data_IF_878453130379
#
_entry.id   IF_878453130379
#
_cell.length_a   1.000
_cell.length_b   1.000
_cell.length_c   1.000
_cell.angle_alpha   90.00
_cell.angle_beta   90.00
_cell.angle_gamma   90.00
#
_symmetry.space_group_name_H-M   'P 1'
#
loop_
_entity.id
_entity.type
_entity.pdbx_description
1 polymer ?
#
# COMPACT_ATOMS: atom_id res chain seq x y z
N UNK A 1 -2.13 -0.37 -12.63
CA UNK A 1 -1.70 0.61 -12.38
C UNK A 1 -0.65 0.50 -10.69
N UNK A 2 0.81 0.54 -11.22
CA UNK A 2 1.48 0.93 -9.82
C UNK A 2 1.55 1.74 -9.17
N UNK A 3 1.35 1.47 -7.92
CA UNK A 3 1.57 2.11 -6.80
C UNK A 3 2.30 1.38 -5.47
N UNK A 4 3.09 2.63 -4.89
CA UNK A 4 3.57 2.17 -3.21
C UNK A 4 2.71 2.45 -2.98
N UNK A 5 2.66 1.48 -1.57
CA UNK A 5 1.97 1.08 0.00
C UNK A 5 2.40 1.10 1.15
N UNK A 6 2.24 2.33 1.78
CA UNK A 6 2.47 3.00 3.06
C UNK A 6 2.45 0.95 4.26
N UNK A 7 3.04 1.06 4.98
CA UNK A 7 3.16 0.17 5.66
C UNK A 7 1.51 0.36 6.72
N UNK A 8 1.34 1.82 6.74
CA UNK A 8 -0.04 2.17 7.74
C UNK A 8 -1.23 1.70 7.36
N UNK A 9 -1.13 1.44 5.86
CA UNK A 9 -2.44 0.94 4.71
C UNK A 9 -2.42 -0.88 5.11
N UNK A 10 -1.19 -1.35 5.09
CA UNK A 10 -1.39 -2.89 5.17
C UNK A 10 -1.51 -2.82 6.66
N UNK A 11 -1.35 -2.22 8.11
CA UNK A 11 -1.63 -2.44 9.68
C UNK A 11 -2.75 -2.34 9.46
N UNK A 12 -3.37 -0.95 8.72
CA UNK A 12 -5.30 -0.54 8.69
C UNK A 12 -5.68 -1.77 8.41
N UNK A 13 -5.69 -2.17 7.10
CA UNK A 13 -6.58 -3.63 6.89
C UNK A 13 -6.08 -4.93 7.91
N UNK A 14 -5.00 -5.52 8.56
CA UNK A 14 -4.79 -5.95 9.46
C UNK A 14 -5.30 -6.04 10.88
N UNK A 15 -5.39 -4.87 11.14
CA UNK A 15 -6.15 -4.65 12.49
C UNK A 15 -7.42 -3.97 12.73
N UNK A 16 -8.22 -3.48 11.07
CA UNK A 16 -9.47 -3.19 11.48
C UNK A 16 -10.42 -3.92 10.34
N UNK A 17 -9.70 -4.41 9.69
CA UNK A 17 -10.88 -5.02 7.91
C UNK A 17 -11.27 -3.25 7.46
N UNK A 18 -10.41 -2.15 7.69
CA UNK A 18 -10.66 -0.78 7.22
C UNK A 18 -11.43 -1.04 5.46
N UNK A 19 -11.29 0.32 5.23
CA UNK A 19 -11.64 0.47 3.58
C UNK A 19 -10.06 -0.26 3.22
N UNK A 20 -8.72 0.27 3.85
CA UNK A 20 -7.53 -0.45 3.08
C UNK A 20 -7.65 -1.98 3.02
N UNK A 21 -7.89 -2.72 3.78
CA UNK A 21 -8.71 -3.96 3.42
C UNK A 21 -9.85 -4.32 2.28
N UNK A 22 -10.94 -3.19 2.14
CA UNK A 22 -11.35 -3.21 0.86
C UNK A 22 -10.91 -3.63 -0.35
N UNK A 23 -9.47 -2.11 -0.16
CA UNK A 23 -9.25 -1.95 -1.39
C UNK A 23 -8.75 -3.12 -2.07
N UNK A 24 -7.62 -3.92 -1.31
CA UNK A 24 -6.82 -5.21 -1.59
C UNK A 24 -8.12 -6.17 -1.49
N UNK A 25 -9.49 -6.50 -1.13
CA UNK A 25 -10.01 -7.15 -1.02
C UNK A 25 -10.79 -7.35 -2.94
N UNK A 26 -11.16 -6.11 -2.94
CA UNK A 26 -11.48 -5.53 -4.71
C UNK A 26 -10.21 -5.88 -5.58
N UNK A 27 -9.00 -5.58 -5.20
CA UNK A 27 -7.85 -5.69 -6.39
C UNK A 27 -7.93 -7.26 -6.60
N UNK A 28 -8.13 -7.71 -5.49
CA UNK A 28 -7.71 -9.49 -5.27
C UNK A 28 -8.62 -9.72 -6.78
N UNK A 29 -9.75 -9.34 -7.05
CA UNK A 29 -10.83 -9.22 -8.37
C UNK A 29 -10.73 -8.76 -9.22
N UNK A 30 -10.65 -7.17 -9.22
CA UNK A 30 -10.47 -6.91 -10.45
C UNK A 30 -9.11 -6.39 -10.91
N UNK A 31 -7.52 -6.72 -10.26
CA UNK A 31 -6.40 -6.50 -10.73
C UNK A 31 -5.91 -5.28 -11.38
N UNK A 32 -6.91 -3.83 -10.97
CA UNK A 32 -6.70 -2.36 -11.28
C UNK A 32 -4.99 -2.06 -10.67
N UNK A 33 -4.79 -2.64 -9.47
CA UNK A 33 -3.81 -2.16 -8.98
C UNK A 33 -2.59 -3.25 -8.76
N UNK A 34 -1.33 -2.61 -9.14
CA UNK A 34 -0.28 -3.38 -9.08
C UNK A 34 0.39 -2.94 -7.78
N UNK A 35 0.62 -3.69 -6.83
CA UNK A 35 1.21 -2.97 -5.16
C UNK A 35 2.78 -2.94 -5.12
N UNK A 36 3.62 -1.86 -5.09
CA UNK A 36 5.05 -2.43 -4.77
C UNK A 36 5.19 -1.74 -2.94
N UNK A 37 6.09 -2.07 -2.60
CA UNK A 37 6.52 -1.87 -1.10
C UNK A 37 7.84 -2.14 -0.83
N UNK A 38 8.77 -1.64 -0.26
CA UNK A 38 9.55 -1.82 0.42
C UNK A 38 10.14 -2.92 1.26
N UNK A 39 10.91 -3.80 1.07
CA UNK A 39 11.17 -5.43 1.70
C UNK A 39 11.32 -4.98 3.01
N UNK A 40 11.73 -3.99 4.18
CA UNK A 40 11.96 -3.56 4.86
C UNK A 40 10.45 -3.74 5.66
N UNK A 41 9.01 -3.10 4.92
CA UNK A 41 7.49 -3.26 5.49
C UNK A 41 7.36 -4.79 6.01
N UNK A 42 7.91 -5.66 5.27
CA UNK A 42 7.48 -6.93 5.18
C UNK A 42 8.36 -7.45 6.77
N UNK A 43 9.80 -7.03 6.71
CA UNK A 43 10.27 -7.67 8.24
C UNK A 43 10.11 -6.29 9.77
N UNK A 44 9.16 -5.64 9.39
CA UNK A 44 8.57 -4.21 10.38
C UNK A 44 7.23 -5.26 11.21
N UNK A 45 6.56 -5.68 9.79
CA UNK A 45 5.38 -6.26 9.90
C UNK A 45 5.64 -8.11 11.02
N UNK A 46 6.50 -8.09 10.39
CA UNK A 46 7.05 -9.47 11.14
C UNK A 46 7.58 -9.85 12.34
N UNK A 47 7.96 -8.19 12.95
CA UNK A 47 8.62 -8.54 13.99
C UNK A 47 7.57 -7.81 14.82
N UNK A 48 6.39 -7.04 14.65
CA UNK A 48 5.54 -6.54 15.59
C UNK A 48 4.47 -7.39 15.65
N UNK A 49 4.43 -8.90 14.72
CA UNK A 49 3.01 -9.56 14.75
C UNK A 49 2.00 -9.85 16.09
N UNK A 50 3.14 -10.28 16.95
CA UNK A 50 2.81 -10.26 17.74
C UNK A 50 1.93 -9.36 18.72
N UNK A 51 2.19 -7.73 18.38
CA UNK A 51 1.43 -6.67 19.09
C UNK A 51 0.16 -6.97 18.17
N UNK A 52 0.38 -6.99 16.90
CA UNK A 52 -0.56 -6.68 15.55
C UNK A 52 -1.73 -8.16 15.96
N UNK A 53 -1.72 -9.02 16.66
CA UNK A 53 -2.23 -10.02 17.31
C UNK A 53 -3.33 -9.92 18.43
N UNK A 54 -2.76 -9.12 19.00
CA UNK A 54 -2.91 -8.64 20.75
C UNK A 54 -4.23 -7.53 20.41
N UNK A 55 -3.62 -6.10 19.08
CA UNK A 55 -4.46 -5.20 18.97
C UNK A 55 -5.74 -5.66 18.26
N UNK A 56 -5.58 -6.44 16.97
CA UNK A 56 -6.49 -7.06 16.03
C UNK A 56 -7.84 -7.62 17.01
N UNK A 57 -6.91 -8.08 17.84
CA UNK A 57 -7.86 -8.99 18.40
C UNK A 57 -8.66 -10.34 17.56
N UNK A 58 -7.36 -10.62 16.28
CA UNK A 58 -7.73 -12.18 15.82
C UNK A 58 -6.98 -13.26 16.42
N UNK A 59 -7.07 -14.67 15.78
CA UNK A 59 -6.04 -15.37 16.62
C UNK A 59 -4.99 -15.34 15.29
N UNK A 60 -3.64 -15.63 15.90
CA UNK A 60 -2.39 -16.06 15.29
C UNK A 60 -2.82 -16.42 13.56
N UNK A 61 -3.51 -17.69 13.61
CA UNK A 61 -4.12 -18.07 12.25
C UNK A 61 -4.72 -17.06 11.43
N UNK A 62 -5.65 -16.19 11.59
CA UNK A 62 -6.40 -15.74 11.39
C UNK A 62 -5.84 -14.74 10.81
N UNK A 63 -5.12 -14.07 11.48
CA UNK A 63 -4.34 -12.98 11.12
C UNK A 63 -3.32 -13.34 10.15
N UNK A 64 -2.33 -14.57 9.83
CA UNK A 64 -1.56 -15.16 9.25
C UNK A 64 -2.40 -15.15 8.13
N UNK A 65 -3.15 -15.51 7.52
CA UNK A 65 -3.93 -16.23 6.30
C UNK A 65 -4.28 -14.09 5.58
N UNK A 66 -4.75 -13.29 6.43
CA UNK A 66 -5.45 -12.41 6.39
C UNK A 66 -3.74 -11.63 5.84
N UNK A 67 -2.70 -11.71 6.36
CA UNK A 67 -1.51 -11.41 6.11
C UNK A 67 -0.99 -11.72 4.56
N UNK A 68 -1.16 -12.78 4.80
CA UNK A 68 -0.81 -13.50 3.70
C UNK A 68 -1.33 -13.29 2.12
N UNK A 69 -2.52 -12.98 2.81
CA UNK A 69 -3.42 -12.83 1.30
C UNK A 69 -3.64 -10.99 1.23
N UNK A 70 -2.87 -10.49 1.73
CA UNK A 70 -2.32 -9.04 1.38
C UNK A 70 -0.77 -9.02 0.87
N UNK A 71 0.26 -9.93 1.64
CA UNK A 71 1.51 -9.93 0.45
C UNK A 71 1.47 -10.89 -0.90
N UNK A 72 0.91 -11.69 -1.19
CA UNK A 72 0.05 -11.86 -2.24
C UNK A 72 0.27 -11.36 -3.21
N UNK A 73 -0.34 -9.84 -2.87
CA UNK A 73 -0.78 -8.73 -3.97
C UNK A 73 0.49 -7.62 -4.22
N UNK A 74 1.51 -7.55 -2.92
CA UNK A 74 2.61 -6.83 -2.78
C UNK A 74 3.58 -7.20 -3.38
N UNK A 75 4.39 -6.43 -4.21
CA UNK A 75 5.69 -7.28 -4.48
C UNK A 75 6.91 -6.02 -3.61
N UNK A 76 7.18 -7.03 -2.98
CA UNK A 76 8.25 -6.03 -2.14
C UNK A 76 9.72 -6.38 -2.48
N UNK A 77 10.06 -5.37 -2.79
CA UNK A 77 11.60 -4.67 -3.85
C UNK A 77 12.84 -3.82 -2.48
N UNK A 78 13.81 -4.89 -2.88
CA UNK A 78 14.61 -4.90 -1.68
C UNK A 78 15.38 -3.63 -1.78
N UNK A 79 16.19 -2.94 -0.58
CA UNK A 79 16.36 -1.23 -0.60
C UNK A 79 17.72 -1.29 -1.72
N UNK A 80 18.23 -1.97 -1.93
CA UNK A 80 19.26 -1.63 -2.81
C UNK A 80 19.04 -1.36 -4.36
N UNK A 81 17.90 -1.82 -4.96
CA UNK A 81 16.89 -1.40 -5.95
C UNK A 81 16.58 -0.33 -6.70
N UNK A 82 16.50 0.79 -5.08
CA UNK A 82 16.17 2.07 -5.47
C UNK A 82 16.87 3.20 -3.87
N UNK A 83 17.83 2.65 -3.59
CA UNK A 83 18.92 3.59 -2.99
C UNK A 83 19.49 4.76 -3.45
N UNK A 84 19.53 4.39 -4.70
CA UNK A 84 20.34 5.66 -5.15
C UNK A 84 18.97 7.12 -5.54
N UNK A 85 17.29 6.54 -5.28
CA UNK A 85 16.55 7.74 -5.49
C UNK A 85 16.52 8.22 -3.76
N UNK A 86 17.38 7.80 -2.54
CA UNK A 86 16.90 7.81 -1.52
C UNK A 86 17.67 9.68 -0.74
N UNK A 87 18.61 10.16 -1.72
CA UNK A 87 18.68 11.35 -1.43
C UNK A 87 18.00 12.03 -1.68
N UNK A 88 16.92 12.33 -2.92
CA UNK A 88 15.98 13.09 -3.60
C UNK A 88 14.64 12.38 -3.10
N UNK A 89 14.89 11.62 -2.50
CA UNK A 89 13.47 11.42 -1.55
C UNK A 89 13.33 11.94 -0.24
N UNK A 90 14.54 12.36 0.31
CA UNK A 90 15.27 12.82 1.68
C UNK A 90 14.09 14.16 2.16
N UNK A 91 14.34 14.85 0.14
CA UNK A 91 13.87 16.30 -0.17
C UNK A 91 12.28 16.24 0.02
N UNK A 92 11.76 15.02 -0.54
CA UNK A 92 10.63 15.06 -0.54
C UNK A 92 9.64 14.63 1.04
N UNK A 93 10.27 13.78 1.71
CA UNK A 93 9.45 13.38 3.11
C UNK A 93 9.58 13.74 4.01
N UNK A 94 8.30 13.90 4.73
CA UNK A 94 8.29 14.25 6.53
C UNK A 94 8.90 14.05 7.16
N UNK A 95 9.56 12.32 7.07
CA UNK A 95 10.30 12.01 8.05
C UNK A 95 11.35 10.78 7.54
N UNK A 96 12.83 10.53 8.15
CA UNK A 96 13.33 9.59 7.36
C UNK A 96 13.04 8.46 7.23
N UNK A 97 12.05 7.72 8.40
CA UNK A 97 11.14 6.81 7.94
C UNK A 97 10.64 6.61 6.92
N UNK A 98 9.95 7.70 5.80
CA UNK A 98 9.08 7.75 5.01
C UNK A 98 9.84 7.37 3.72
N UNK A 99 11.24 7.84 3.85
CA UNK A 99 12.23 8.54 2.57
C UNK A 99 12.05 6.99 1.78
N UNK A 100 11.92 5.65 2.52
CA UNK A 100 12.02 4.30 1.46
C UNK A 100 10.69 4.60 0.60
N UNK A 101 9.67 5.14 1.27
CA UNK A 101 8.69 4.95 0.43
C UNK A 101 8.59 5.78 -1.07
N UNK A 102 8.98 7.48 -1.17
CA UNK A 102 9.42 8.40 -1.61
C UNK A 102 10.31 7.68 -2.45
N UNK A 103 11.59 7.60 -2.04
CA UNK A 103 12.74 6.51 -3.25
C UNK A 103 11.92 5.76 -3.95
N UNK A 104 11.47 4.43 -3.49
CA UNK A 104 10.25 3.48 -4.14
C UNK A 104 9.43 4.14 -5.85
N UNK A 105 8.67 4.97 -4.78
CA UNK A 105 8.01 6.43 -5.66
C UNK A 105 8.42 7.03 -6.69
N UNK A 106 9.91 7.72 -6.63
CA UNK A 106 10.51 8.36 -7.54
C UNK A 106 11.09 7.11 -8.71
N UNK A 107 12.27 5.86 -8.26
CA UNK A 107 12.44 5.11 -9.03
C UNK A 107 11.30 4.59 -9.89
N UNK A 108 10.17 4.36 -9.97
CA UNK A 108 9.51 3.64 -10.05
C UNK A 108 8.34 4.85 -11.20
N UNK A 109 8.50 6.27 -10.51
CA UNK A 109 7.54 6.92 -11.15
C UNK A 109 6.40 6.99 -10.85
N UNK A 110 5.64 6.40 -9.74
CA UNK A 110 4.37 5.96 -9.59
C UNK A 110 4.05 6.62 -8.53
N UNK A 111 2.91 6.76 -8.07
CA UNK A 111 1.78 7.36 -7.06
C UNK A 111 2.09 6.17 -5.50
N UNK A 112 1.86 7.58 -4.30
CA UNK A 112 1.80 6.86 -3.28
C UNK A 112 0.65 6.29 -2.73
N UNK A 113 0.20 5.35 -2.04
CA UNK A 113 -0.93 5.05 -0.97
C UNK A 113 -0.68 5.28 0.26
N UNK A 114 -1.41 6.10 1.00
CA UNK A 114 -1.46 6.42 2.02
C UNK A 114 -2.50 7.72 2.67
N UNK A 115 -3.15 7.30 3.73
CA UNK A 115 -3.34 8.58 4.24
C UNK A 115 -2.82 9.32 5.53
N UNK A 116 -1.60 9.63 5.18
CA UNK A 116 -0.51 10.52 6.04
C UNK A 116 -0.85 11.76 5.51
N UNK A 117 -1.32 12.53 5.97
CA UNK A 117 -1.80 14.03 5.43
C UNK A 117 -0.39 14.75 4.93
N UNK A 118 0.94 14.57 5.70
CA UNK A 118 2.03 15.16 5.59
C UNK A 118 2.75 14.45 4.15
N UNK A 119 2.34 13.66 3.60
CA UNK A 119 2.94 13.09 2.30
C UNK A 119 2.41 13.76 1.39
N UNK A 120 1.09 14.79 1.34
CA UNK A 120 1.07 15.53 0.24
C UNK A 120 1.68 16.76 0.28
N UNK A 121 2.10 17.38 1.67
CA UNK A 121 3.02 18.72 1.26
C UNK A 121 3.95 19.02 0.20
N UNK A 122 4.65 17.71 -0.02
CA UNK A 122 5.31 17.83 -1.13
C UNK A 122 4.20 17.88 -2.88
N UNK A 123 4.70 18.19 -4.00
CA UNK A 123 4.10 18.29 -5.51
C UNK A 123 4.76 17.73 -6.20
N UNK A 124 5.73 16.54 -6.20
CA UNK A 124 6.07 15.79 -6.79
C UNK A 124 5.64 14.12 -7.33
N UNK A 125 5.11 13.64 -6.08
CA UNK A 125 4.68 11.99 -6.34
C UNK A 125 3.23 12.38 -5.56
N UNK A 126 2.48 12.27 -6.55
CA UNK A 126 0.78 11.60 -6.33
C UNK A 126 0.53 11.24 -5.38
N UNK A 127 -0.29 11.13 -4.30
CA UNK A 127 -0.64 10.34 -2.93
C UNK A 127 -1.86 9.85 -2.89
N UNK A 128 -2.39 8.99 -3.14
CA UNK A 128 -3.70 8.81 -3.04
C UNK A 128 -4.26 8.36 -1.61
N UNK A 129 -5.24 8.34 -1.27
CA UNK A 129 -5.88 8.23 0.06
C UNK A 129 -7.12 6.52 -0.50
N UNK A 130 -6.86 6.02 0.37
CA UNK A 130 -7.87 4.70 0.63
C UNK A 130 -9.31 4.97 -0.14
N UNK A 131 -9.66 6.21 -0.05
CA UNK A 131 -11.26 6.56 -0.65
C UNK A 131 -11.03 6.66 -2.60
N UNK A 132 -9.96 7.34 -2.79
CA UNK A 132 -9.91 7.90 -3.77
C UNK A 132 -9.60 6.53 -4.89
N UNK A 133 -8.78 5.32 -4.08
CA UNK A 133 -8.71 4.22 -4.69
C UNK A 133 -9.71 3.29 -4.60
N UNK A 134 -10.43 2.98 -4.21
CA UNK A 134 -11.95 2.60 -4.05
C UNK A 134 -13.04 3.21 -5.02
N UNK A 135 -12.90 4.64 -5.06
CA UNK A 135 -13.86 5.27 -6.33
C UNK A 135 -13.52 4.91 -7.52
N UNK A 136 -11.93 4.69 -7.58
CA UNK A 136 -11.30 4.57 -9.01
C UNK A 136 -11.82 2.68 -9.48
N UNK A 137 -12.04 2.01 -8.72
CA UNK A 137 -12.36 0.84 -8.54
C UNK A 137 -13.54 0.86 -8.60
N UNK A 138 -14.74 1.45 -8.28
CA UNK A 138 -16.19 1.38 -8.34
C UNK A 138 -16.29 1.84 -9.72
N UNK A 139 -15.71 3.26 -10.22
CA UNK A 139 -15.88 3.37 -11.97
C UNK A 139 -15.33 2.42 -12.73
N UNK A 140 -14.13 1.70 -12.61
CA UNK A 140 -13.70 0.56 -13.01
C UNK A 140 -14.61 -0.35 -13.28
N UNK A 141 -15.35 -0.88 -11.79
CA UNK A 141 -16.25 -1.77 -12.47
C UNK A 141 -17.24 -1.54 -13.07
N UNK A 142 -17.66 -0.26 -12.95
CA UNK A 142 -19.16 0.40 -13.62
C UNK A 142 -18.47 0.19 -15.17
N UNK A 143 -17.82 0.60 -15.53
CA UNK A 143 -17.00 0.90 -16.93
C UNK A 143 -16.98 -0.89 -17.83
N UNK A 144 -16.77 -1.48 -17.18
CA UNK A 144 -16.47 -2.69 -17.33
C UNK A 144 -18.39 -3.54 -17.76
N UNK A 145 -18.80 -3.39 -16.91
CA UNK A 145 -20.42 -3.77 -16.67
C UNK A 145 -20.82 -2.98 -17.98
N UNK A 146 -20.93 -1.82 -18.15
CA UNK A 146 -21.11 -1.19 -19.73
C UNK A 146 -20.62 -2.14 -21.22
N UNK A 147 -19.54 -2.08 -20.65
CA UNK A 147 -19.04 -2.92 -22.23
C UNK A 147 -19.49 -4.32 -22.34
N UNK A 148 -19.97 -4.84 -21.40
CA UNK A 148 -20.59 -6.54 -21.48
C UNK A 148 -22.22 -6.40 -22.07
N UNK A 149 -22.56 -4.90 -22.50
CA UNK A 149 -23.89 -5.00 -22.88
C UNK A 149 -23.90 -4.85 -24.19
N UNK A 150 -22.77 -4.79 -25.06
CA UNK A 150 -22.70 -4.46 -26.69
C UNK A 150 -22.15 -6.15 -27.25
#
# INVERSE_FOLDING_TARGET
MLLVVDTNEVLSALLSKSGSFDVFLSNASFKRYEFIAPEFMFFEIGRNFGEIVTRSKLSSEVLGETFKFIKDQIDFIPFNEFNECAKEADELSPHIKDIQYFALAVKFKCPVWSEEKSFKKQNKIPVFSTYDLIQNLKLYKFLILQNFHE
#
